data_IF_881506308253
#
_entry.id   IF_881506308253
#
_cell.length_a   1.000
_cell.length_b   1.000
_cell.length_c   1.000
_cell.angle_alpha   90.00
_cell.angle_beta   90.00
_cell.angle_gamma   90.00
#
_symmetry.space_group_name_H-M   'P 1'
#
loop_
_entity.id
_entity.type
_entity.pdbx_description
1 polymer ?
#
# COMPACT_ATOMS: atom_id res chain seq x y z
N UNK A 1 -31.99 -33.22 11.98
CA UNK A 1 -30.65 -33.84 11.32
C UNK A 1 -29.29 -33.29 11.71
N UNK A 2 -28.35 -33.85 12.70
CA UNK A 2 -27.08 -32.84 11.89
C UNK A 2 -26.23 -33.28 10.98
N UNK A 3 -25.82 -32.25 9.77
CA UNK A 3 -25.08 -32.30 9.44
C UNK A 3 -23.47 -32.18 9.93
N UNK A 4 -23.04 -33.49 10.20
CA UNK A 4 -21.44 -33.45 10.41
C UNK A 4 -20.44 -33.14 9.33
N UNK A 5 -20.26 -31.24 8.89
CA UNK A 5 -19.75 -31.21 7.95
C UNK A 5 -18.37 -31.82 8.09
N UNK A 6 -18.13 -32.66 7.40
CA UNK A 6 -16.22 -33.42 7.26
C UNK A 6 -15.22 -32.09 6.99
N UNK A 7 -14.35 -32.30 7.96
CA UNK A 7 -13.82 -31.17 7.30
C UNK A 7 -12.25 -31.34 6.81
N UNK A 8 -12.95 -30.35 5.69
CA UNK A 8 -12.19 -30.10 4.52
C UNK A 8 -10.67 -30.15 4.58
N UNK A 9 -9.94 -31.38 3.84
CA UNK A 9 -8.29 -31.93 3.74
C UNK A 9 -8.12 -31.03 3.47
N UNK A 10 -8.58 -29.85 2.35
CA UNK A 10 -7.95 -28.77 1.35
C UNK A 10 -8.46 -27.78 1.90
N UNK A 11 -6.97 -26.28 1.98
CA UNK A 11 -7.19 -25.15 1.38
C UNK A 11 -7.05 -24.50 0.57
N UNK A 12 -7.85 -23.25 0.32
CA UNK A 12 -7.73 -22.78 -0.96
C UNK A 12 -6.34 -22.00 -0.69
N UNK A 13 -6.06 -21.74 -2.43
CA UNK A 13 -5.00 -21.46 -2.65
C UNK A 13 -5.42 -20.01 -3.48
N UNK A 14 -6.69 -20.26 -4.55
CA UNK A 14 -7.43 -19.51 -5.43
C UNK A 14 -7.97 -20.14 -5.74
N UNK A 15 -9.06 -19.69 -6.19
CA UNK A 15 -10.46 -19.81 -6.87
C UNK A 15 -10.02 -21.57 -8.00
N UNK A 16 -9.09 -22.15 -8.09
CA UNK A 16 -8.81 -22.51 -9.15
C UNK A 16 -7.48 -23.63 -8.71
N UNK A 17 -7.16 -23.46 -7.51
CA UNK A 17 -5.78 -24.11 -6.77
C UNK A 17 -6.44 -24.43 -5.18
N UNK A 18 -6.14 -25.48 -4.46
CA UNK A 18 -5.72 -26.32 -3.42
C UNK A 18 -4.46 -26.85 -2.82
N UNK A 19 -4.32 -26.95 -1.38
CA UNK A 19 -2.91 -27.49 -0.97
C UNK A 19 -3.89 -28.64 -0.11
N UNK A 20 -3.32 -29.86 0.76
CA UNK A 20 -3.98 -30.59 1.65
C UNK A 20 -3.44 -29.57 2.69
N UNK A 21 -4.04 -29.68 3.78
CA UNK A 21 -4.32 -29.22 5.62
C UNK A 21 -3.18 -29.35 5.90
N UNK A 22 -2.62 -31.19 5.71
CA UNK A 22 -1.12 -31.48 6.48
C UNK A 22 0.10 -31.00 6.02
N UNK A 23 0.10 -30.69 4.60
CA UNK A 23 0.98 -29.70 3.65
C UNK A 23 1.56 -28.66 4.28
N UNK A 24 0.14 -27.77 4.12
CA UNK A 24 -0.27 -26.36 4.43
C UNK A 24 0.89 -26.32 6.00
N UNK A 25 0.40 -26.98 6.91
CA UNK A 25 0.50 -27.02 8.56
C UNK A 25 1.79 -27.22 8.70
N UNK A 26 2.64 -28.37 7.58
CA UNK A 26 4.20 -28.23 7.30
C UNK A 26 4.80 -27.78 7.24
N UNK A 27 4.50 -26.68 6.24
CA UNK A 27 5.49 -25.38 5.39
C UNK A 27 5.06 -24.21 6.79
N UNK A 28 3.85 -24.46 7.36
CA UNK A 28 3.59 -23.55 8.26
C UNK A 28 4.88 -23.55 9.74
N UNK A 29 5.20 -24.76 10.02
CA UNK A 29 6.25 -25.19 11.38
C UNK A 29 7.12 -24.32 10.81
N UNK A 30 7.77 -25.00 9.44
CA UNK A 30 9.06 -24.46 8.67
C UNK A 30 9.15 -23.00 8.83
N UNK A 31 7.70 -22.24 8.28
CA UNK A 31 7.60 -20.66 8.59
C UNK A 31 8.04 -19.94 9.87
N UNK A 32 6.91 -21.09 11.32
CA UNK A 32 7.44 -20.27 12.59
C UNK A 32 8.84 -20.47 12.82
N UNK A 33 9.49 -21.67 12.57
CA UNK A 33 10.59 -22.27 12.99
C UNK A 33 11.98 -21.37 12.59
N UNK A 34 11.66 -20.49 11.58
CA UNK A 34 12.69 -19.04 10.92
C UNK A 34 12.06 -17.79 11.92
N UNK A 35 10.55 -17.69 12.37
CA UNK A 35 10.59 -16.99 13.13
C UNK A 35 10.45 -17.06 14.62
N UNK A 36 11.16 -18.06 14.70
CA UNK A 36 11.36 -18.33 16.87
C UNK A 36 11.69 -16.87 17.64
N UNK A 37 11.23 -17.02 18.74
CA UNK A 37 11.43 -15.82 19.53
C UNK A 37 11.13 -14.42 18.46
N UNK A 38 10.31 -14.62 17.69
CA UNK A 38 10.20 -13.38 17.32
C UNK A 38 8.36 -13.04 16.52
N UNK A 39 8.13 -11.61 16.80
CA UNK A 39 6.78 -11.19 16.73
C UNK A 39 5.89 -11.73 15.42
N UNK A 40 6.65 -12.45 14.75
CA UNK A 40 6.41 -12.37 13.27
C UNK A 40 5.55 -13.80 12.81
N UNK A 41 5.73 -15.21 14.41
CA UNK A 41 5.10 -16.17 14.10
C UNK A 41 3.51 -15.91 14.26
N UNK A 42 3.43 -16.80 13.24
CA UNK A 42 1.47 -17.24 12.86
C UNK A 42 1.10 -18.14 13.38
N UNK A 43 -0.46 -17.85 14.26
CA UNK A 43 -1.10 -18.78 15.01
C UNK A 43 -2.20 -19.39 14.01
N UNK A 44 -2.42 -20.47 14.51
CA UNK A 44 -3.59 -21.55 13.75
C UNK A 44 -4.36 -22.15 14.87
N UNK A 45 -5.79 -21.66 14.14
CA UNK A 45 -6.54 -22.57 15.19
C UNK A 45 -7.62 -23.62 14.09
N UNK A 46 -8.79 -24.19 14.20
CA UNK A 46 -9.81 -24.79 13.42
C UNK A 46 -11.47 -24.01 13.96
N UNK A 47 -11.43 -23.61 13.16
CA UNK A 47 -12.96 -22.91 13.90
C UNK A 47 -13.87 -23.39 12.23
N UNK A 48 -15.31 -23.93 13.06
CA UNK A 48 -15.86 -25.02 12.37
C UNK A 48 -15.99 -25.47 11.03
N UNK A 49 -14.24 -26.56 11.85
CA UNK A 49 -13.78 -27.02 10.89
C UNK A 49 -12.43 -26.81 9.90
N UNK A 50 -12.76 -25.56 9.35
CA UNK A 50 -12.22 -24.70 8.61
C UNK A 50 -10.90 -24.71 8.92
N UNK A 51 -9.76 -24.50 8.78
CA UNK A 51 -8.00 -24.28 9.43
C UNK A 51 -8.11 -22.46 9.16
N UNK A 52 -7.93 -21.73 9.86
CA UNK A 52 -7.47 -20.50 10.17
C UNK A 52 -6.18 -19.78 10.76
N UNK A 53 -5.50 -19.78 9.64
CA UNK A 53 -4.25 -18.94 9.91
C UNK A 53 -4.25 -17.38 10.32
N UNK A 54 -3.43 -17.04 11.28
CA UNK A 54 -3.30 -15.68 11.40
C UNK A 54 -2.46 -14.84 12.12
N UNK A 55 -1.85 -13.56 11.71
CA UNK A 55 -0.91 -13.10 11.96
C UNK A 55 -0.04 -11.84 11.36
N UNK A 56 0.78 -10.95 11.23
CA UNK A 56 1.26 -10.16 10.73
C UNK A 56 2.06 -10.49 9.43
N UNK A 57 1.49 -9.99 8.36
CA UNK A 57 2.02 -9.77 6.85
C UNK A 57 2.62 -8.70 7.15
N UNK A 58 3.77 -9.01 6.05
CA UNK A 58 4.67 -7.79 5.72
C UNK A 58 4.67 -7.55 4.13
N UNK A 59 4.14 -5.87 4.27
CA UNK A 59 3.92 -5.59 2.50
C UNK A 59 5.03 -4.95 2.42
N UNK A 60 5.75 -4.35 1.54
CA UNK A 60 6.81 -3.34 1.28
C UNK A 60 6.02 -2.40 0.11
N UNK A 61 6.40 -1.13 0.50
CA UNK A 61 6.07 -0.23 -0.73
C UNK A 61 7.03 -0.36 -2.01
N UNK A 62 6.16 -0.64 -2.61
CA UNK A 62 6.90 -0.58 -4.37
C UNK A 62 6.24 0.47 -5.35
N UNK A 63 5.56 1.79 -4.88
CA UNK A 63 4.92 2.80 -5.45
C UNK A 63 6.53 3.50 -6.30
N UNK A 64 5.97 4.07 -7.26
CA UNK A 64 6.88 4.85 -8.17
C UNK A 64 6.34 6.42 -8.32
N UNK A 65 4.93 6.40 -8.10
CA UNK A 65 4.18 8.04 -7.95
C UNK A 65 3.97 7.94 -6.54
N UNK A 66 4.06 9.30 -6.21
CA UNK A 66 3.43 10.13 -4.99
C UNK A 66 1.80 9.28 -4.66
N UNK A 67 1.08 9.24 -3.70
CA UNK A 67 -0.32 9.33 -3.49
C UNK A 67 -1.39 10.45 -2.49
N UNK A 68 -2.16 10.23 -2.65
CA UNK A 68 -2.91 11.19 -1.85
C UNK A 68 -3.42 10.37 -0.73
N UNK A 69 -3.12 11.12 0.78
CA UNK A 69 -4.04 10.38 1.58
C UNK A 69 -5.32 11.24 2.24
N UNK A 70 -6.28 11.19 2.44
CA UNK A 70 -7.77 11.84 2.81
C UNK A 70 -7.08 12.56 4.04
N UNK A 71 -7.60 13.35 4.07
CA UNK A 71 -6.83 14.86 5.14
C UNK A 71 -8.13 14.64 5.90
N UNK A 72 -7.78 14.30 7.56
CA UNK A 72 -8.44 14.75 8.38
C UNK A 72 -8.72 15.90 8.55
N UNK A 73 -10.09 16.47 8.24
CA UNK A 73 -10.64 17.86 8.79
C UNK A 73 -11.10 17.96 10.02
N UNK A 74 -10.54 18.06 11.43
CA UNK A 74 -10.77 17.77 12.71
C UNK A 74 -12.39 18.70 12.92
N UNK A 75 -13.21 18.65 12.17
CA UNK A 75 -14.59 19.71 12.19
C UNK A 75 -15.64 18.62 11.81
N UNK A 76 -15.90 17.08 12.14
CA UNK A 76 -16.39 16.12 12.66
C UNK A 76 -16.62 16.21 14.00
N UNK A 77 -16.25 16.71 14.91
CA UNK A 77 -16.79 17.35 15.83
C UNK A 77 -17.89 17.08 16.05
N UNK A 78 -18.15 15.66 16.84
CA UNK A 78 -19.49 15.43 16.67
C UNK A 78 -20.26 16.55 17.62
N UNK A 79 -21.58 17.04 16.68
CA UNK A 79 -22.59 17.86 17.86
C UNK A 79 -23.95 17.02 18.27
N UNK A 80 -23.50 16.26 19.40
CA UNK A 80 -23.66 16.03 20.46
C UNK A 80 -24.78 17.55 20.59
N UNK A 81 -26.15 17.34 20.53
CA UNK A 81 -27.38 18.49 20.67
C UNK A 81 -26.48 19.00 22.26
N UNK A 82 -26.40 20.07 22.33
CA UNK A 82 -26.07 20.73 23.62
C UNK A 82 -27.11 20.73 24.69
N UNK A 83 -27.14 19.52 25.31
CA UNK A 83 -28.90 19.67 25.98
C UNK A 83 -28.64 20.82 27.11
N UNK A 84 -29.10 21.48 26.99
CA UNK A 84 -29.02 22.48 28.13
C UNK A 84 -29.15 22.22 30.26
N UNK A 85 -27.90 22.63 29.77
CA UNK A 85 -27.80 22.47 31.42
C UNK A 85 -27.60 24.00 32.32
N UNK A 86 -29.09 23.54 32.98
CA UNK A 86 -28.92 24.81 33.85
C UNK A 86 -28.92 24.36 35.52
N UNK A 87 -28.21 25.22 36.10
CA UNK A 87 -27.71 25.10 37.33
C UNK A 87 -28.92 25.10 38.12
N UNK A 88 -29.68 23.77 38.62
CA UNK A 88 -30.95 23.95 39.96
C UNK A 88 -30.84 24.94 41.12
N UNK A 89 -30.77 25.77 41.34
CA UNK A 89 -31.23 26.96 42.37
C UNK A 89 -31.95 26.26 44.07
N UNK A 90 -31.21 25.58 44.98
CA UNK A 90 -31.62 25.03 46.36
C UNK A 90 -32.55 26.16 46.90
N UNK A 91 -33.52 26.19 47.52
CA UNK A 91 -33.64 27.41 48.00
C UNK A 91 -34.09 26.89 49.65
N UNK A 92 -33.44 27.16 50.51
CA UNK A 92 -33.85 26.86 51.83
C UNK A 92 -35.52 27.78 52.06
N UNK A 93 -36.10 27.23 52.99
CA UNK A 93 -35.69 28.06 54.81
C UNK A 93 -36.39 26.82 55.30
N UNK A 94 -36.62 27.44 56.94
CA UNK A 94 -35.72 27.80 58.06
C UNK A 94 -35.50 26.98 59.18
N UNK A 95 -34.71 27.78 60.02
CA UNK A 95 -34.78 27.46 61.75
C UNK A 95 -33.80 28.02 62.52
N UNK A 96 -34.01 29.20 63.32
CA UNK A 96 -32.41 29.91 63.92
C UNK A 96 -32.93 29.30 65.60
N UNK A 97 -32.30 29.48 66.60
CA UNK A 97 -30.81 29.75 66.94
C UNK A 97 -30.18 29.36 68.33
N UNK A 98 -28.66 29.69 68.53
CA UNK A 98 -27.82 29.66 69.57
C UNK A 98 -26.57 30.08 69.65
N UNK A 99 -25.89 30.40 70.50
CA UNK A 99 -24.43 31.90 70.31
C UNK A 99 -23.29 31.20 70.89
N UNK A 100 -22.40 32.05 70.78
CA UNK A 100 -21.28 32.24 71.51
C UNK A 100 -19.77 31.25 70.61
N UNK A 101 -18.64 32.18 70.92
CA UNK A 101 -17.70 33.51 71.20
C UNK A 101 -16.54 33.46 70.47
N UNK A 102 -15.85 34.94 70.55
CA UNK A 102 -14.41 34.77 70.58
C UNK A 102 -13.75 36.13 69.32
N UNK A 103 -13.16 36.83 69.79
CA UNK A 103 -13.10 37.71 69.55
C UNK A 103 -11.42 38.15 68.96
N UNK A 104 -10.44 38.27 67.96
CA UNK A 104 -9.46 39.43 68.19
C UNK A 104 -9.02 39.82 66.99
N UNK A 105 -8.62 41.53 67.10
CA UNK A 105 -8.11 42.36 65.96
C UNK A 105 -6.95 41.81 65.58
N UNK A 106 -6.02 42.45 64.49
CA UNK A 106 -5.90 43.53 63.60
C UNK A 106 -5.25 43.01 62.25
N UNK A 107 -4.71 43.87 61.17
CA UNK A 107 -5.13 45.57 61.16
C UNK A 107 -4.40 45.61 59.49
N UNK A 108 -4.31 46.70 58.89
CA UNK A 108 -3.88 47.15 57.69
C UNK A 108 -3.27 48.50 58.06
N UNK A 109 -2.18 48.77 56.90
CA UNK A 109 -2.65 50.05 55.71
C UNK A 109 -2.22 49.14 54.19
N UNK A 110 -3.17 49.24 53.24
CA UNK A 110 -3.26 50.73 52.36
C UNK A 110 -1.58 50.98 52.16
N UNK A 111 -1.62 50.95 50.20
CA UNK A 111 -1.79 51.96 49.49
C UNK A 111 -2.63 51.70 48.27
N UNK A 112 -3.22 52.72 47.79
CA UNK A 112 -4.26 52.62 46.33
C UNK A 112 -4.46 53.82 45.77
N UNK A 113 -5.23 54.10 44.47
CA UNK A 113 -5.20 53.81 43.07
C UNK A 113 -4.66 55.16 42.18
N UNK A 114 -4.39 55.53 41.15
CA UNK A 114 -5.46 56.43 40.49
C UNK A 114 -5.21 56.40 38.91
N UNK A 115 -6.37 56.06 38.54
CA UNK A 115 -7.38 56.48 37.00
C UNK A 115 -6.30 57.13 35.81
N UNK A 116 -6.86 56.77 33.97
CA UNK A 116 -8.74 57.21 33.78
C UNK A 116 -8.70 56.38 32.67
N UNK A 117 -10.18 55.89 32.62
CA UNK A 117 -10.41 56.15 30.85
C UNK A 117 -10.38 56.94 30.15
N UNK A 118 -10.83 57.07 28.84
CA UNK A 118 -11.71 56.07 27.78
C UNK A 118 -11.30 56.83 26.52
N UNK A 119 -11.58 56.19 24.76
CA UNK A 119 -11.96 57.01 23.63
C UNK A 119 -11.61 55.92 22.44
N UNK A 120 -12.33 55.44 21.54
CA UNK A 120 -13.79 55.56 20.73
C UNK A 120 -13.69 56.57 19.70
N UNK A 121 -13.03 56.00 18.95
CA UNK A 121 -13.61 56.62 17.35
C UNK A 121 -13.47 55.21 16.22
N UNK A 122 -14.50 54.87 15.71
CA UNK A 122 -14.94 54.29 14.37
C UNK A 122 -13.83 54.77 12.66
N UNK A 123 -13.16 53.90 11.72
CA UNK A 123 -13.75 54.13 10.92
C UNK A 123 -13.16 53.05 9.34
N UNK A 124 -14.53 52.42 9.19
CA UNK A 124 -13.96 51.84 7.47
C UNK A 124 -13.46 51.57 7.29
N UNK A 125 -13.37 49.75 6.56
CA UNK A 125 -12.91 49.34 5.43
C UNK A 125 -12.34 49.31 4.34
N UNK A 126 -11.72 48.48 3.66
CA UNK A 126 -12.68 47.38 2.61
C UNK A 126 -12.18 45.99 2.61
N UNK A 127 -13.17 44.86 1.89
CA UNK A 127 -12.89 43.57 1.93
C UNK A 127 -12.28 43.46 0.99
N UNK A 128 -12.16 42.06 0.66
CA UNK A 128 -11.43 40.97 -0.03
C UNK A 128 -9.92 40.89 0.04
N UNK A 129 -9.18 40.17 -0.31
CA UNK A 129 -9.23 38.72 -0.81
C UNK A 129 -9.71 37.53 -0.14
N UNK A 130 -10.13 36.48 -0.76
CA UNK A 130 -9.75 35.11 -0.52
C UNK A 130 -9.24 34.24 -1.03
N UNK A 131 -7.86 33.88 -0.45
CA UNK A 131 -6.75 33.25 -1.12
C UNK A 131 -7.46 31.80 -1.70
N UNK A 132 -8.12 32.03 -2.43
CA UNK A 132 -8.50 30.75 -3.78
C UNK A 132 -7.26 29.53 -3.41
N UNK A 133 -7.96 28.70 -3.00
CA UNK A 133 -7.69 27.02 -3.18
C UNK A 133 -7.51 26.76 -4.29
N UNK A 134 -5.84 25.71 -4.61
CA UNK A 134 -5.54 25.82 -5.94
C UNK A 134 -6.37 24.76 -6.50
N UNK A 135 -7.53 24.98 -6.89
CA UNK A 135 -8.17 23.87 -8.08
C UNK A 135 -7.42 23.42 -9.51
N UNK A 136 -6.22 22.95 -9.19
CA UNK A 136 -5.91 22.40 -10.57
C UNK A 136 -6.72 21.11 -10.86
N UNK A 137 -7.26 21.65 -12.42
CA UNK A 137 -7.89 20.65 -13.33
C UNK A 137 -7.85 19.55 -13.31
N UNK A 138 -8.99 19.07 -13.51
CA UNK A 138 -9.01 16.99 -14.16
C UNK A 138 -9.19 17.01 -15.68
N UNK A 139 -8.28 16.75 -16.09
CA UNK A 139 -8.58 16.10 -17.63
C UNK A 139 -7.51 15.03 -18.09
N UNK A 140 -7.53 13.98 -17.93
CA UNK A 140 -7.42 13.14 -19.58
C UNK A 140 -5.80 13.37 -19.94
N UNK A 141 -4.78 11.84 -19.88
CA UNK A 141 -4.15 11.22 -20.75
C UNK A 141 -2.70 12.07 -21.50
N UNK A 142 -2.00 11.40 -21.50
CA UNK A 142 -0.85 11.68 -22.39
C UNK A 142 -0.12 12.63 -22.95
N UNK A 143 1.13 13.16 -22.24
CA UNK A 143 2.08 13.44 -23.10
C UNK A 143 3.58 13.50 -22.31
N UNK A 144 4.68 13.12 -23.69
CA UNK A 144 5.74 12.97 -22.92
C UNK A 144 6.67 14.30 -22.77
N UNK A 145 7.13 14.54 -21.97
CA UNK A 145 7.84 15.44 -21.76
C UNK A 145 9.49 15.77 -20.51
N UNK A 146 11.00 14.86 -21.46
CA UNK A 146 11.58 14.70 -20.79
C UNK A 146 12.44 16.38 -20.37
N UNK A 147 12.43 16.97 -19.41
CA UNK A 147 12.75 18.35 -19.20
C UNK A 147 14.10 18.53 -17.85
N UNK A 148 15.07 18.55 -18.48
CA UNK A 148 16.12 18.72 -17.36
C UNK A 148 15.90 20.15 -16.83
N UNK A 149 15.29 20.38 -15.24
CA UNK A 149 14.87 21.70 -14.78
C UNK A 149 15.54 21.68 -13.38
N UNK A 150 16.72 22.36 -13.92
CA UNK A 150 17.89 22.67 -13.22
C UNK A 150 16.72 23.86 -11.84
N UNK A 151 17.17 23.53 -10.91
CA UNK A 151 16.63 24.10 -9.71
C UNK A 151 16.94 25.35 -9.29
N UNK A 152 15.78 26.27 -9.89
CA UNK A 152 14.86 27.47 -9.29
C UNK A 152 15.28 27.81 -8.31
N UNK A 153 16.56 28.64 -7.94
CA UNK A 153 16.85 28.68 -6.66
C UNK A 153 15.50 29.90 -5.93
N UNK A 154 15.12 28.77 -5.29
CA UNK A 154 14.16 29.66 -4.03
C UNK A 154 14.08 30.52 -3.20
N UNK A 155 14.14 31.26 -2.89
CA UNK A 155 14.20 32.62 -1.97
C UNK A 155 14.11 31.67 -0.47
N UNK A 156 15.38 32.12 0.50
CA UNK A 156 15.51 31.06 1.80
C UNK A 156 14.13 31.14 2.38
N UNK A 157 13.57 32.35 2.85
CA UNK A 157 12.12 31.65 3.46
C UNK A 157 10.89 31.00 2.64
N UNK A 158 11.06 30.64 1.01
CA UNK A 158 10.01 29.84 0.75
C UNK A 158 10.41 28.25 1.11
N UNK A 159 12.03 28.32 0.88
CA UNK A 159 12.68 26.67 1.23
C UNK A 159 12.67 26.71 2.84
N UNK A 160 12.47 27.23 3.81
CA UNK A 160 12.00 27.29 5.27
C UNK A 160 10.56 27.11 5.17
N UNK A 161 9.61 28.07 4.61
CA UNK A 161 7.88 27.56 5.11
C UNK A 161 7.75 25.91 4.30
N UNK A 162 8.18 25.82 3.31
CA UNK A 162 8.33 24.55 2.55
C UNK A 162 8.86 23.87 3.36
N UNK A 163 10.19 23.69 4.29
CA UNK A 163 10.23 22.65 5.39
C UNK A 163 9.63 22.51 6.83
N UNK A 164 8.65 23.65 7.28
CA UNK A 164 8.02 23.74 8.00
C UNK A 164 6.74 22.43 7.55
N UNK A 165 6.37 22.35 6.41
CA UNK A 165 5.12 21.41 5.99
C UNK A 165 5.31 20.50 5.66
N UNK A 166 6.73 19.58 5.88
CA UNK A 166 7.70 18.68 5.18
C UNK A 166 7.92 17.52 6.57
N UNK A 167 7.24 16.66 6.66
CA UNK A 167 7.16 15.78 8.14
C UNK A 167 7.49 14.36 7.14
N UNK A 168 9.16 13.62 7.99
CA UNK A 168 9.33 12.80 7.82
C UNK A 168 8.69 11.24 8.77
N UNK A 169 7.66 10.80 8.42
CA UNK A 169 6.85 9.24 9.34
C UNK A 169 7.00 8.50 9.03
N UNK A 170 8.54 7.61 9.99
CA UNK A 170 8.78 6.50 9.41
C UNK A 170 10.13 6.29 8.89
N UNK A 171 10.37 7.56 7.74
CA UNK A 171 11.34 7.66 6.74
C UNK A 171 10.42 8.35 5.32
N UNK A 172 9.17 7.93 5.07
CA UNK A 172 8.14 8.54 4.11
C UNK A 172 8.28 9.89 4.20
N UNK A 173 7.93 10.08 3.29
CA UNK A 173 7.90 11.94 3.07
C UNK A 173 6.49 12.09 3.26
N UNK A 174 5.30 12.86 3.74
CA UNK A 174 4.65 13.78 3.97
C UNK A 174 4.33 15.17 4.27
N UNK A 175 3.56 15.55 2.89
CA UNK A 175 3.19 16.98 2.61
C UNK A 175 1.95 17.20 3.37
N UNK A 176 1.81 17.76 4.67
CA UNK A 176 0.39 18.10 4.64
C UNK A 176 -0.61 19.16 4.43
N UNK A 177 0.14 20.32 3.40
CA UNK A 177 -0.73 20.69 2.99
C UNK A 177 -1.47 20.30 1.51
N UNK A 178 -0.57 19.70 0.56
CA UNK A 178 -1.27 18.74 -0.05
C UNK A 178 -1.86 17.61 -0.43
N UNK A 179 -1.96 16.63 1.11
CA UNK A 179 -1.85 15.48 1.66
C UNK A 179 -1.03 14.83 0.89
N UNK A 180 0.16 15.13 0.37
CA UNK A 180 0.89 14.18 -0.54
C UNK A 180 1.91 13.14 -0.07
N UNK A 181 1.85 12.27 -0.28
CA UNK A 181 2.24 11.27 0.82
C UNK A 181 3.17 10.07 -0.08
N UNK A 182 4.71 10.13 -0.47
CA UNK A 182 5.67 9.52 -1.18
C UNK A 182 6.58 8.55 0.09
N UNK A 183 5.73 7.10 0.21
CA UNK A 183 7.00 5.99 0.75
C UNK A 183 7.50 6.16 0.21
N UNK A 184 9.10 5.66 1.30
CA UNK A 184 10.25 4.99 1.02
C UNK A 184 9.99 3.70 0.14
N UNK A 185 10.64 3.47 -1.47
CA UNK A 185 10.79 2.74 -1.75
C UNK A 185 11.34 1.58 -1.03
N UNK A 186 10.87 0.29 -1.20
CA UNK A 186 11.26 -0.86 -0.20
C UNK A 186 11.12 -0.53 1.32
N UNK A 187 10.98 0.20 1.42
CA UNK A 187 10.41 0.17 3.72
C UNK A 187 9.32 -0.72 3.66
N UNK A 188 9.12 -1.29 4.83
CA UNK A 188 7.98 -2.43 4.77
C UNK A 188 7.14 -2.02 6.20
N UNK A 189 5.70 -1.96 5.91
CA UNK A 189 4.71 -1.88 6.79
C UNK A 189 3.98 -3.52 6.94
N UNK A 190 3.60 -3.55 8.07
CA UNK A 190 3.18 -4.95 8.57
C UNK A 190 1.12 -4.89 8.75
N UNK A 191 0.64 -5.38 8.19
CA UNK A 191 -0.71 -5.74 8.37
C UNK A 191 -0.98 -7.20 9.00
N UNK A 192 -2.24 -7.07 10.16
CA UNK A 192 -2.50 -8.02 10.82
C UNK A 192 -3.48 -8.71 9.90
N UNK A 193 -3.34 -9.93 9.50
CA UNK A 193 -4.45 -10.83 8.60
C UNK A 193 -4.62 -11.74 8.85
N UNK A 194 -5.28 -12.59 8.23
CA UNK A 194 -5.83 -14.30 8.21
C UNK A 194 -6.01 -14.98 6.90
N UNK A 195 -5.89 -16.27 6.81
CA UNK A 195 -5.51 -17.02 5.55
C UNK A 195 -6.89 -17.13 4.77
N UNK A 196 -8.33 -16.44 5.88
CA UNK A 196 -9.21 -16.37 4.29
C UNK A 196 -9.62 -14.97 3.89
N UNK A 197 -8.88 -14.36 4.43
CA UNK A 197 -8.38 -12.64 3.90
C UNK A 197 -8.11 -12.83 2.42
N UNK A 198 -8.40 -12.24 1.47
CA UNK A 198 -8.29 -12.90 -0.24
C UNK A 198 -7.15 -11.21 -0.35
N UNK A 199 -6.54 -11.33 -1.87
CA UNK A 199 -5.85 -10.17 -2.05
C UNK A 199 -6.47 -8.42 -1.93
N UNK A 200 -8.01 -8.46 -2.10
CA UNK A 200 -8.58 -7.31 -2.33
C UNK A 200 -8.80 -6.44 -0.90
N UNK A 201 -9.15 -7.62 -0.06
CA UNK A 201 -9.49 -7.38 1.19
C UNK A 201 -8.00 -6.98 2.28
N UNK A 202 -6.52 -7.55 1.85
CA UNK A 202 -6.09 -7.15 2.43
C UNK A 202 -5.49 -5.78 1.78
N UNK A 203 -5.49 -5.91 0.73
CA UNK A 203 -5.11 -4.18 -0.37
C UNK A 203 -5.79 -3.33 0.49
N UNK A 204 -7.70 -3.19 0.73
CA UNK A 204 -8.61 -2.40 1.48
C UNK A 204 -7.94 -2.21 2.98
N UNK A 205 -7.85 -3.54 3.29
CA UNK A 205 -6.50 -3.00 5.10
C UNK A 205 -5.80 -2.10 4.70
N UNK A 206 -4.99 -1.72 4.20
CA UNK A 206 -3.73 -1.85 3.91
C UNK A 206 -3.60 -0.39 3.71
N UNK A 207 -4.93 -0.02 2.74
CA UNK A 207 -5.23 1.54 1.90
C UNK A 207 -5.82 2.42 3.32
N UNK A 208 -6.75 1.68 3.73
CA UNK A 208 -7.29 2.36 5.00
C UNK A 208 -6.75 2.88 6.04
N UNK A 209 -6.12 1.28 6.78
CA UNK A 209 -4.77 1.88 7.48
C UNK A 209 -3.68 3.32 7.57
N UNK A 210 -3.53 3.47 6.05
CA UNK A 210 -2.47 4.59 5.59
C UNK A 210 -3.60 5.62 4.96
N UNK A 211 -5.00 5.64 5.01
CA UNK A 211 -6.24 6.25 4.64
C UNK A 211 -6.07 7.53 3.17
N UNK A 212 -5.65 6.27 2.06
CA UNK A 212 -5.02 6.55 0.40
C UNK A 212 -6.95 7.18 0.39
N UNK A 213 -6.37 8.32 -0.43
CA UNK A 213 -7.57 8.72 -1.16
C UNK A 213 -8.36 7.81 -2.25
N UNK A 214 -6.86 7.37 -3.05
CA UNK A 214 -7.09 6.34 -4.58
C UNK A 214 -7.88 5.40 -3.98
N UNK A 215 -8.30 4.43 -4.85
CA UNK A 215 -9.50 3.17 -5.11
C UNK A 215 -8.39 1.55 -5.06
N UNK A 216 -8.71 0.85 -4.51
CA UNK A 216 -7.68 -0.55 -4.09
C UNK A 216 -7.69 -1.11 -5.77
N UNK A 217 -8.47 -0.57 -7.16
CA UNK A 217 -8.21 -0.70 -8.15
C UNK A 217 -6.86 -0.20 -8.95
N UNK A 218 -6.32 0.62 -8.23
CA UNK A 218 -5.18 1.32 -8.61
C UNK A 218 -3.96 0.79 -8.50
N UNK A 219 -4.43 -0.05 -7.45
CA UNK A 219 -2.85 -0.94 -6.71
C UNK A 219 -2.69 -2.38 -7.08
N UNK A 220 -1.66 -2.91 -7.22
CA UNK A 220 -1.96 -4.30 -7.08
C UNK A 220 -0.99 -5.17 -5.94
N UNK A 221 -1.13 -6.45 -5.13
CA UNK A 221 0.14 -7.02 -4.38
C UNK A 221 0.75 -7.77 -5.58
N UNK A 222 2.15 -7.25 -5.46
CA UNK A 222 2.81 -8.41 -5.92
C UNK A 222 4.16 -8.88 -5.17
N UNK A 223 4.31 -10.11 -5.44
CA UNK A 223 5.70 -11.16 -5.11
C UNK A 223 6.99 -10.52 -5.92
N UNK A 224 8.08 -10.69 -5.45
CA UNK A 224 9.08 -10.09 -5.81
C UNK A 224 9.69 -11.23 -5.48
N UNK A 225 10.91 -11.63 -6.35
CA UNK A 225 11.83 -12.93 -6.09
C UNK A 225 13.29 -12.01 -6.32
N UNK A 226 14.29 -12.89 -5.78
CA UNK A 226 15.96 -12.41 -5.84
C UNK A 226 16.16 -12.87 -7.30
N UNK A 227 15.83 -13.77 -7.87
CA UNK A 227 15.41 -13.90 -8.91
C UNK A 227 15.09 -12.72 -9.54
N UNK A 228 14.72 -11.82 -9.67
CA UNK A 228 14.16 -11.13 -10.76
C UNK A 228 12.72 -11.32 -10.75
N UNK A 229 11.79 -12.34 -10.79
CA UNK A 229 10.85 -12.79 -11.24
C UNK A 229 9.60 -11.98 -10.21
N UNK A 230 8.91 -11.52 -10.90
CA UNK A 230 7.72 -10.76 -10.31
C UNK A 230 6.17 -11.03 -10.78
N UNK A 231 5.22 -11.79 -9.84
CA UNK A 231 4.07 -12.45 -9.86
C UNK A 231 2.91 -11.12 -9.50
N UNK A 232 2.30 -10.64 -9.74
CA UNK A 232 1.12 -10.20 -9.47
C UNK A 232 0.29 -11.41 -9.03
N UNK A 233 -0.45 -10.96 -7.56
CA UNK A 233 -1.71 -12.05 -7.16
C UNK A 233 -2.59 -11.22 -7.49
N UNK A 234 -3.48 -12.44 -8.06
CA UNK A 234 -5.06 -12.40 -8.03
C UNK A 234 -6.21 -11.31 -6.94
N UNK A 235 -7.10 -11.32 -7.09
CA UNK A 235 -7.99 -10.48 -6.29
C UNK A 235 -8.43 -11.71 -5.35
N UNK A 236 -8.82 -13.28 -5.85
CA UNK A 236 -9.52 -14.18 -5.09
C UNK A 236 -8.14 -15.20 -4.54
N UNK A 237 -6.56 -14.86 -4.97
CA UNK A 237 -5.98 -15.39 -4.20
C UNK A 237 -5.93 -14.64 -2.24
N UNK A 238 -4.74 -15.51 -1.29
CA UNK A 238 -4.88 -15.47 -0.13
C UNK A 238 -3.63 -15.12 -0.10
N UNK A 239 -3.38 -13.44 0.18
CA UNK A 239 -1.76 -13.26 0.92
C UNK A 239 -0.83 -14.09 1.51
N UNK A 240 -1.81 -14.22 2.66
CA UNK A 240 -1.03 -15.06 3.77
C UNK A 240 -0.88 -16.67 3.25
N UNK A 241 -1.61 -17.13 3.09
CA UNK A 241 -1.26 -18.59 2.35
C UNK A 241 -0.10 -18.15 1.10
N UNK A 242 -0.03 -17.58 0.14
CA UNK A 242 0.77 -17.38 -0.29
C UNK A 242 2.14 -17.00 -0.15
N UNK A 243 2.37 -16.12 1.16
CA UNK A 243 3.49 -15.93 1.75
C UNK A 243 4.02 -17.24 2.65
N UNK A 244 3.21 -18.02 2.97
CA UNK A 244 3.58 -19.43 3.81
C UNK A 244 3.88 -20.33 2.53
N UNK A 245 3.69 -20.34 1.21
CA UNK A 245 4.24 -20.89 0.14
C UNK A 245 5.49 -20.15 -0.21
N UNK A 246 5.88 -18.93 -0.35
CA UNK A 246 7.05 -18.76 -0.58
C UNK A 246 7.94 -18.37 0.37
N UNK A 247 7.67 -19.18 1.44
CA UNK A 247 8.81 -19.16 2.91
C UNK A 247 8.45 -18.10 3.57
N UNK A 248 9.30 -18.24 4.85
CA UNK A 248 9.77 -16.73 5.33
C UNK A 248 10.71 -15.67 5.38
N UNK A 249 11.34 -16.12 4.15
CA UNK A 249 12.59 -14.94 4.17
C UNK A 249 12.64 -13.70 3.21
N UNK A 250 12.47 -13.19 3.79
CA UNK A 250 12.24 -10.96 3.10
C UNK A 250 13.75 -11.41 1.95
N UNK A 251 14.73 -12.15 2.26
CA UNK A 251 15.50 -12.12 1.13
C UNK A 251 14.80 -12.72 0.16
N UNK A 252 14.74 -14.20 -0.05
CA UNK A 252 14.33 -14.59 -1.04
C UNK A 252 13.18 -14.08 -1.86
N UNK A 253 11.43 -14.00 -0.62
CA UNK A 253 10.61 -12.91 -1.49
C UNK A 253 10.10 -12.59 -1.00
N UNK A 254 9.43 -11.32 -1.36
CA UNK A 254 9.18 -9.81 -0.72
C UNK A 254 7.64 -9.45 -1.32
N UNK A 255 6.73 -9.36 -0.61
CA UNK A 255 5.25 -8.73 -1.05
C UNK A 255 5.69 -7.24 -1.26
N UNK A 256 5.26 -7.11 -2.26
CA UNK A 256 5.36 -5.21 -2.84
C UNK A 256 4.13 -4.80 -3.08
N UNK A 257 3.12 -3.55 -2.57
CA UNK A 257 2.45 -2.79 -3.52
C UNK A 257 2.97 -1.87 -4.08
N UNK A 258 2.38 -1.94 -5.30
CA UNK A 258 2.97 -1.74 -6.59
C UNK A 258 1.56 -0.91 -7.47
N UNK A 259 1.27 0.41 -8.38
CA UNK A 259 0.59 0.71 -9.14
C UNK A 259 -0.20 -0.31 -10.12
N UNK A 260 -1.15 -0.86 -10.16
CA UNK A 260 -1.76 -1.60 -11.24
C UNK A 260 -1.60 -1.44 -12.52
N UNK A 261 -1.19 -0.07 -13.18
CA UNK A 261 -0.80 0.25 -14.51
C UNK A 261 0.20 0.39 -14.61
N UNK A 262 1.68 -0.06 -13.61
CA UNK A 262 3.08 0.43 -13.95
C UNK A 262 3.18 -1.17 -13.60
N UNK A 263 3.18 -2.09 -13.06
CA UNK A 263 3.11 -3.28 -12.34
C UNK A 263 3.07 -4.32 -13.65
N UNK A 264 4.30 -4.42 -14.39
CA UNK A 264 4.93 -5.88 -15.16
C UNK A 264 4.88 -6.94 -14.40
N UNK A 265 4.24 -7.73 -14.81
CA UNK A 265 4.54 -9.20 -14.52
C UNK A 265 5.85 -9.49 -14.87
N UNK A 266 6.86 -10.59 -14.64
CA UNK A 266 8.34 -11.04 -15.08
C UNK A 266 8.06 -12.94 -14.44
N UNK A 267 7.88 -13.46 -15.61
CA UNK A 267 7.96 -15.01 -15.50
C UNK A 267 9.56 -15.20 -15.03
N UNK A 268 9.40 -16.44 -14.36
CA UNK A 268 10.88 -16.99 -13.85
C UNK A 268 11.69 -16.95 -15.43
N UNK A 269 11.54 -17.74 -16.30
CA UNK A 269 13.01 -18.06 -17.38
C UNK A 269 12.85 -16.18 -18.56
N UNK A 270 12.09 -14.96 -17.78
CA UNK A 270 12.60 -13.87 -18.10
C UNK A 270 13.77 -13.04 -17.45
N UNK A 271 12.90 -13.27 -16.14
CA UNK A 271 13.74 -13.09 -14.85
C UNK A 271 15.58 -13.07 -14.62
N UNK A 272 16.01 -14.15 -15.49
CA UNK A 272 17.09 -14.72 -15.19
C UNK A 272 17.94 -13.51 -15.76
N UNK A 273 17.30 -12.74 -17.33
CA UNK A 273 17.91 -11.58 -17.95
C UNK A 273 17.90 -10.61 -17.87
N UNK A 274 16.86 -10.35 -16.62
CA UNK A 274 17.11 -8.81 -15.96
C UNK A 274 18.46 -8.04 -15.44
N UNK A 275 19.23 -8.89 -14.98
CA UNK A 275 20.72 -9.05 -14.71
C UNK A 275 21.24 -8.38 -15.54
N UNK A 276 21.16 -9.03 -16.66
CA UNK A 276 22.10 -8.30 -17.86
C UNK A 276 21.92 -6.69 -18.20
N UNK A 277 23.15 -6.42 -18.71
CA UNK A 277 23.08 -4.87 -19.59
C UNK A 277 22.64 -4.79 -21.15
N UNK A 278 22.02 -3.53 -21.39
CA UNK A 278 21.02 -4.36 -22.77
C UNK A 278 21.91 -4.48 -23.91
N UNK A 279 23.19 -3.89 -24.31
CA UNK A 279 24.09 -4.48 -25.06
C UNK A 279 24.26 -6.25 -24.90
N UNK A 280 24.47 -6.46 -23.85
CA UNK A 280 24.73 -8.04 -23.78
C UNK A 280 23.43 -8.99 -24.38
N UNK A 281 22.23 -8.56 -23.77
CA UNK A 281 20.90 -9.00 -24.04
C UNK A 281 20.82 -8.86 -25.89
N UNK A 282 21.35 -7.31 -26.55
CA UNK A 282 21.11 -7.50 -27.92
C UNK A 282 22.26 -8.24 -28.38
N UNK A 283 23.11 -8.74 -27.99
CA UNK A 283 23.98 -9.77 -28.70
C UNK A 283 23.45 -11.30 -28.50
N UNK A 284 22.73 -11.48 -27.76
CA UNK A 284 22.00 -12.80 -27.12
C UNK A 284 21.00 -13.02 -28.52
N UNK A 285 20.00 -11.86 -28.55
CA UNK A 285 18.92 -11.71 -29.41
C UNK A 285 19.87 -12.20 -31.39
N UNK A 286 20.92 -10.94 -31.38
CA UNK A 286 21.51 -10.85 -32.23
C UNK A 286 21.94 -12.70 -33.00
N UNK A 287 22.73 -13.58 -31.88
CA UNK A 287 23.49 -14.97 -31.65
C UNK A 287 22.10 -16.25 -32.17
N UNK A 288 20.80 -15.60 -31.48
CA UNK A 288 19.69 -16.59 -31.72
C UNK A 288 18.84 -16.39 -33.18
N UNK A 289 19.32 -15.10 -34.18
CA UNK A 289 18.33 -14.70 -35.20
C UNK A 289 19.16 -15.25 -35.74
N UNK A 290 20.71 -15.08 -35.71
CA UNK A 290 21.76 -16.12 -36.53
C UNK A 290 21.60 -17.31 -36.97
N UNK A 291 21.01 -17.85 -35.43
CA UNK A 291 20.94 -19.58 -35.42
C UNK A 291 19.90 -19.74 -35.77
N UNK A 292 18.76 -19.30 -35.66
CA UNK A 292 17.21 -19.14 -36.59
C UNK A 292 17.67 -19.61 -38.25
N UNK A 293 18.11 -18.35 -38.79
CA UNK A 293 18.95 -18.24 -39.97
C UNK A 293 19.41 -19.52 -40.45
N UNK A 294 20.48 -20.46 -39.82
CA UNK A 294 20.75 -21.25 -40.32
C UNK A 294 20.21 -22.36 -40.21
N UNK A 295 18.99 -22.60 -39.41
CA UNK A 295 18.19 -23.66 -39.05
C UNK A 295 17.25 -23.39 -40.64
N UNK A 296 16.78 -22.16 -40.53
CA UNK A 296 16.04 -22.14 -42.18
C UNK A 296 16.13 -22.25 -43.31
N UNK A 297 18.01 -21.98 -43.42
CA UNK A 297 18.22 -22.25 -44.77
C UNK A 297 18.59 -23.54 -44.13
N UNK A 298 19.29 -24.90 -43.90
CA UNK A 298 19.20 -26.10 -43.21
C UNK A 298 18.19 -26.89 -43.62
N UNK A 299 17.09 -26.41 -42.84
CA UNK A 299 15.57 -26.87 -43.43
C UNK A 299 14.93 -27.22 -44.56
N UNK A 300 15.37 -25.08 -45.44
CA UNK A 300 15.23 -25.26 -46.88
C UNK A 300 15.74 -25.82 -47.79
N UNK A 301 17.33 -26.46 -47.59
CA UNK A 301 17.74 -26.95 -48.38
C UNK A 301 17.07 -28.47 -48.77
N UNK A 302 17.10 -29.18 -47.06
CA UNK A 302 16.96 -30.21 -47.04
C UNK A 302 15.41 -30.42 -47.58
N UNK A 303 14.12 -29.43 -47.44
CA UNK A 303 13.25 -29.41 -48.10
C UNK A 303 13.34 -29.57 -49.65
N UNK A 304 14.15 -28.74 -50.37
CA UNK A 304 14.33 -28.73 -51.94
C UNK A 304 14.88 -30.34 -52.24
N UNK A 305 15.27 -30.69 -51.54
CA UNK A 305 16.14 -31.96 -52.00
C UNK A 305 15.42 -33.20 -52.10
N UNK A 306 14.29 -33.39 -51.49
CA UNK A 306 13.43 -34.06 -50.89
C UNK A 306 12.22 -34.04 -51.96
N UNK A 307 11.78 -32.74 -52.30
CA UNK A 307 11.25 -32.22 -53.18
C UNK A 307 11.78 -32.74 -54.76
N UNK A 308 13.00 -32.65 -55.04
CA UNK A 308 13.62 -33.12 -56.36
C UNK A 308 13.39 -34.15 -56.18
N UNK A 309 14.16 -35.09 -55.27
CA UNK A 309 13.78 -36.28 -54.93
C UNK A 309 12.51 -37.14 -55.91
N UNK A 310 11.34 -36.63 -54.62
CA UNK A 310 10.06 -36.91 -55.23
C UNK A 310 9.61 -36.26 -56.68
N UNK A 311 9.81 -35.68 -57.22
CA UNK A 311 9.71 -35.32 -58.78
C UNK A 311 10.35 -36.01 -59.94
N UNK A 312 11.43 -36.85 -59.61
CA UNK A 312 12.28 -37.64 -60.24
C UNK A 312 11.60 -38.73 -60.20
N UNK A 313 11.01 -39.36 -59.15
CA UNK A 313 10.60 -40.81 -58.84
C UNK A 313 8.79 -40.13 -59.13
N UNK A 314 8.35 -39.04 -59.18
CA UNK A 314 6.78 -39.07 -60.46
C UNK A 314 7.41 -39.21 -61.55
N UNK A 315 8.49 -38.87 -62.47
CA UNK A 315 8.65 -39.23 -63.67
C UNK A 315 9.47 -40.23 -63.79
N UNK A 316 9.89 -41.02 -63.12
CA UNK A 316 10.12 -42.21 -63.20
C UNK A 316 8.67 -43.08 -62.95
N UNK A 317 7.77 -42.96 -62.68
CA UNK A 317 6.24 -43.85 -62.75
C UNK A 317 5.53 -42.83 -63.76
N UNK A 318 5.79 -42.06 -64.28
CA UNK A 318 5.22 -41.39 -65.40
C UNK A 318 5.75 -42.39 -66.84
N UNK A 319 7.00 -42.44 -66.80
CA UNK A 319 7.61 -43.19 -67.89
C UNK A 319 7.52 -44.78 -68.02
N UNK A 320 7.44 -45.43 -66.86
CA UNK A 320 7.29 -46.73 -66.79
C UNK A 320 5.77 -47.09 -66.94
N UNK A 321 5.04 -46.65 -67.88
CA UNK A 321 3.54 -46.54 -68.33
C UNK A 321 2.91 -46.59 -70.03
#
# INVERSE_FOLDING_TARGET
MKEDCLPSSHVPISDSKSIQKSELLGLLKTYNCYHEGKSFQLRHREEEGTLIIEGLLNIAWGLRRPIRLQMQDDREQVHLPSTSWMPGRPSCPPKEPSPQDGNVTAQRPSIQPVHKAESSTDNSGPLEEAEEAPQLMRTKSDASCMSQRRPKCRAPGEAQRIRRHRFSINGHFYNHKTSVFTPAYGSVTNVRVNSTMTTLQVLTLLLNKFRVEDGPSEFALYIVHESGERTKLKDCEYPLISRILHGPCEKIARMFLMEADLGVEVPHDVAQYIKFEMPVLDSFVEKLKEEEEREIIKLTMKFQALRLTMLQRLEQLVEAK
#
